data_IF_093722834166
#
_entry.id   IF_093722834166
#
_cell.length_a   1.000
_cell.length_b   1.000
_cell.length_c   1.000
_cell.angle_alpha   90.00
_cell.angle_beta   90.00
_cell.angle_gamma   90.00
#
_symmetry.space_group_name_H-M   'P 1'
#
loop_
_entity.id
_entity.type
_entity.pdbx_description
1 polymer ?
#
# COMPACT_ATOMS: atom_id res chain seq x y z
N UNK A 1 11.02 21.90 -2.44
CA UNK A 1 10.34 21.41 -3.77
C UNK A 1 10.39 20.36 -3.55
N UNK A 2 9.30 19.31 -3.16
CA UNK A 2 9.09 18.01 -3.90
C UNK A 2 8.99 17.70 -5.45
N UNK A 3 9.61 17.13 -5.93
CA UNK A 3 9.39 16.31 -7.08
C UNK A 3 8.46 15.27 -7.02
N UNK A 4 7.41 15.63 -7.72
CA UNK A 4 6.28 13.96 -7.70
C UNK A 4 6.91 13.46 -9.42
N UNK A 5 7.61 12.63 -9.23
CA UNK A 5 7.71 11.98 -10.86
C UNK A 5 6.48 10.52 -10.98
N UNK A 6 5.65 11.18 -11.79
CA UNK A 6 4.55 10.20 -12.32
C UNK A 6 5.23 9.11 -13.87
N UNK A 7 5.86 8.16 -13.24
CA UNK A 7 6.72 7.15 -14.81
C UNK A 7 5.62 6.15 -14.75
N UNK A 8 4.84 5.73 -15.26
CA UNK A 8 4.65 4.28 -15.87
C UNK A 8 5.84 3.89 -16.89
N UNK A 9 6.51 2.43 -16.74
CA UNK A 9 7.41 1.83 -17.21
C UNK A 9 8.99 1.99 -16.88
N UNK A 10 9.80 0.89 -16.70
CA UNK A 10 11.00 0.50 -15.78
C UNK A 10 11.99 1.43 -15.75
N UNK A 11 11.66 2.64 -15.34
CA UNK A 11 12.27 3.96 -15.26
C UNK A 11 13.55 3.48 -13.99
N UNK A 12 14.81 3.62 -13.98
CA UNK A 12 15.33 4.13 -12.80
C UNK A 12 15.35 5.95 -12.58
N UNK A 13 15.02 5.22 -11.35
CA UNK A 13 15.14 7.03 -10.59
C UNK A 13 16.08 7.50 -10.47
N UNK A 14 16.89 8.11 -10.83
CA UNK A 14 18.12 8.83 -10.30
C UNK A 14 17.57 10.22 -9.08
N UNK A 15 18.35 10.02 -8.35
CA UNK A 15 18.17 11.42 -6.76
C UNK A 15 19.56 11.56 -7.11
N UNK A 16 19.59 13.34 -7.09
CA UNK A 16 20.63 14.12 -7.10
C UNK A 16 21.78 13.62 -6.41
N UNK A 17 23.08 14.14 -5.95
CA UNK A 17 24.17 13.99 -5.51
C UNK A 17 23.77 14.38 -4.10
N UNK A 18 24.06 13.88 -3.12
CA UNK A 18 24.05 14.87 -1.22
C UNK A 18 25.89 14.31 -1.25
N UNK A 19 25.78 15.57 -0.48
CA UNK A 19 27.36 15.78 0.07
C UNK A 19 26.42 15.63 1.85
N UNK A 20 27.58 14.55 2.19
CA UNK A 20 27.57 14.56 3.36
C UNK A 20 28.51 14.86 4.25
N UNK A 21 28.27 15.84 5.15
CA UNK A 21 29.42 16.17 6.22
C UNK A 21 29.39 15.25 7.23
N UNK A 22 30.86 15.23 8.11
CA UNK A 22 31.14 14.13 8.64
C UNK A 22 30.07 14.32 10.12
N UNK A 23 29.82 13.11 10.61
CA UNK A 23 29.11 12.88 11.97
C UNK A 23 28.05 14.08 11.46
N UNK A 24 27.10 14.18 10.23
CA UNK A 24 25.69 14.61 9.67
C UNK A 24 24.90 13.39 9.69
N UNK A 25 23.37 13.21 10.28
CA UNK A 25 22.46 12.16 10.06
C UNK A 25 21.77 12.86 8.50
N UNK A 26 20.90 12.38 7.81
CA UNK A 26 20.61 12.88 6.37
C UNK A 26 19.24 11.59 6.31
N UNK A 27 18.12 12.11 6.40
CA UNK A 27 17.38 11.22 5.97
C UNK A 27 16.73 11.46 4.83
N UNK A 28 16.30 10.26 4.07
CA UNK A 28 15.89 10.20 2.38
C UNK A 28 14.41 9.44 2.88
N UNK A 29 13.57 10.17 2.42
CA UNK A 29 12.00 9.78 2.45
C UNK A 29 11.76 9.28 0.90
N UNK A 30 11.43 8.09 0.84
CA UNK A 30 10.74 7.79 -0.62
C UNK A 30 9.20 7.59 0.18
N UNK A 31 8.21 8.49 -0.92
CA UNK A 31 6.76 8.50 -0.94
C UNK A 31 6.27 7.38 -2.13
N UNK A 32 5.40 6.71 -1.86
CA UNK A 32 4.70 5.56 -3.01
C UNK A 32 3.56 6.01 -2.88
N UNK A 33 3.06 6.98 -4.46
CA UNK A 33 1.78 7.13 -4.50
C UNK A 33 0.73 6.15 -5.51
N UNK A 34 0.16 5.37 -4.52
CA UNK A 34 -0.53 4.15 -5.23
C UNK A 34 -2.02 4.88 -5.57
N UNK A 35 -2.28 4.34 -7.12
CA UNK A 35 -3.34 5.04 -7.48
C UNK A 35 -4.53 3.76 -8.12
N UNK A 36 -4.16 2.51 -7.88
CA UNK A 36 -5.08 1.32 -8.40
C UNK A 36 -4.51 0.71 -7.45
N UNK A 37 -4.77 -0.64 -6.49
CA UNK A 37 -4.66 -2.11 -6.66
C UNK A 37 -5.27 -2.80 -6.95
N UNK A 38 -5.96 -3.31 -7.93
CA UNK A 38 -7.29 -4.84 -8.44
C UNK A 38 -6.13 -6.07 -7.96
N UNK A 39 -5.27 -5.84 -7.47
CA UNK A 39 -4.62 -7.30 -7.42
C UNK A 39 -3.57 -7.27 -6.35
N UNK A 40 -2.61 -8.25 -5.68
CA UNK A 40 -1.96 -8.22 -4.75
C UNK A 40 -0.32 -7.91 -5.63
N UNK A 41 0.17 -7.07 -5.05
CA UNK A 41 1.29 -7.00 -5.67
C UNK A 41 2.77 -6.77 -4.90
N UNK A 42 3.69 -7.59 -5.44
CA UNK A 42 4.82 -7.35 -4.21
C UNK A 42 5.64 -6.63 -5.11
N UNK A 43 5.96 -5.32 -4.80
CA UNK A 43 7.08 -4.61 -5.30
C UNK A 43 8.33 -4.74 -4.97
N UNK A 44 9.46 -5.71 -5.84
CA UNK A 44 10.83 -5.87 -5.68
C UNK A 44 11.72 -4.49 -6.05
N UNK A 45 12.40 -3.67 -5.32
CA UNK A 45 13.47 -2.25 -5.11
C UNK A 45 14.31 -2.87 -5.05
N UNK A 46 15.16 -1.95 -5.86
CA UNK A 46 16.62 -1.95 -5.78
C UNK A 46 16.95 -0.75 -5.53
N UNK A 47 17.85 -0.08 -4.17
CA UNK A 47 18.34 1.26 -4.10
C UNK A 47 19.95 0.97 -3.86
N UNK A 48 20.54 1.70 -5.27
CA UNK A 48 21.88 1.60 -5.65
C UNK A 48 22.54 2.63 -5.05
N UNK A 49 23.76 2.83 -4.29
CA UNK A 49 23.85 3.80 -4.02
C UNK A 49 26.11 4.30 -4.24
N UNK A 50 26.37 5.32 -4.01
CA UNK A 50 27.91 5.21 -4.15
C UNK A 50 28.37 6.17 -3.09
N UNK A 51 29.49 5.86 -2.69
CA UNK A 51 30.09 6.84 -2.16
C UNK A 51 31.41 7.14 -2.84
N UNK A 52 31.31 8.19 -2.74
CA UNK A 52 33.34 8.58 -3.26
C UNK A 52 33.53 9.20 -1.94
N UNK A 53 35.05 8.31 -2.05
CA UNK A 53 35.79 8.84 -0.88
C UNK A 53 36.79 9.53 -1.55
N UNK A 54 38.24 10.06 -0.87
CA UNK A 54 38.75 10.76 -1.84
C UNK A 54 40.07 10.17 -2.95
N UNK A 55 40.01 8.82 -2.45
CA UNK A 55 40.54 7.71 -3.86
C UNK A 55 39.86 6.84 -4.52
N UNK A 56 38.95 6.69 -4.12
CA UNK A 56 37.83 5.17 -3.98
C UNK A 56 35.99 5.54 -4.06
N UNK A 57 35.73 5.33 -5.24
CA UNK A 57 33.97 4.93 -4.93
C UNK A 57 33.47 3.97 -4.75
N UNK A 58 32.82 3.47 -3.70
CA UNK A 58 32.34 2.80 -3.27
C UNK A 58 30.78 2.08 -3.61
N UNK A 59 30.35 1.04 -4.05
CA UNK A 59 29.20 0.95 -4.82
C UNK A 59 27.97 0.13 -4.08
N UNK A 60 27.45 0.32 -3.33
CA UNK A 60 26.26 -0.87 -2.53
C UNK A 60 24.97 -1.13 -2.93
N UNK A 61 24.55 -1.75 -2.84
CA UNK A 61 22.80 -1.93 -3.56
C UNK A 61 22.48 -2.80 -2.54
N UNK A 62 21.09 -2.06 -1.94
CA UNK A 62 19.88 -2.59 -0.97
C UNK A 62 19.06 -3.02 -1.95
N UNK A 63 18.48 -4.49 -1.00
CA UNK A 63 17.22 -5.13 -2.09
C UNK A 63 16.18 -4.58 -1.37
N UNK A 64 15.26 -4.11 -1.37
CA UNK A 64 13.94 -4.28 -0.97
C UNK A 64 12.29 -4.60 -1.43
N UNK A 65 12.06 -5.48 -0.17
CA UNK A 65 10.32 -5.47 -1.20
C UNK A 65 9.37 -5.31 -0.14
N UNK A 66 8.47 -4.13 -1.30
CA UNK A 66 6.96 -3.64 -0.68
C UNK A 66 5.85 -4.33 -1.00
N UNK A 67 5.23 -5.25 0.17
CA UNK A 67 4.17 -5.82 0.01
C UNK A 67 3.12 -4.84 0.11
N UNK A 68 2.44 -5.05 -1.11
CA UNK A 68 0.94 -4.22 -1.22
C UNK A 68 -0.27 -5.21 -1.77
N UNK A 69 -0.46 -5.91 -0.47
CA UNK A 69 -2.40 -6.80 -0.10
C UNK A 69 -3.19 -5.73 -0.25
N UNK A 70 -4.64 -6.05 -1.28
CA UNK A 70 -5.22 -5.19 -1.40
C UNK A 70 -6.14 -4.77 -0.30
N UNK A 71 -6.22 -5.72 0.67
CA UNK A 71 -6.65 -5.75 2.03
C UNK A 71 -6.42 -4.21 2.91
N UNK A 72 -5.42 -3.69 2.61
CA UNK A 72 -4.68 -2.34 2.87
C UNK A 72 -5.49 -0.97 2.28
N UNK A 73 -6.07 -1.56 0.94
CA UNK A 73 -6.02 -0.09 0.41
C UNK A 73 -7.98 -0.57 -0.10
N UNK A 74 -8.52 -1.28 0.70
CA UNK A 74 -10.54 -1.15 1.05
C UNK A 74 -10.69 -0.04 2.12
N UNK A 75 -11.58 0.18 1.37
CA UNK A 75 -12.49 1.42 2.10
C UNK A 75 -13.36 1.35 2.31
N UNK A 76 -13.72 0.72 3.59
CA UNK A 76 -15.26 0.51 4.00
C UNK A 76 -16.16 1.65 4.26
N UNK A 77 -17.11 1.46 3.58
CA UNK A 77 -18.14 2.43 3.35
C UNK A 77 -19.60 1.80 3.60
N UNK A 78 -20.26 2.38 4.73
CA UNK A 78 -21.74 2.31 5.56
C UNK A 78 -22.58 2.85 4.22
N UNK A 79 -23.40 1.85 4.05
CA UNK A 79 -24.41 2.15 3.43
C UNK A 79 -26.26 1.70 3.70
N UNK A 80 -26.74 2.54 3.16
CA UNK A 80 -28.11 2.10 3.53
C UNK A 80 -28.78 0.57 2.89
N UNK A 81 -29.84 0.11 3.58
CA UNK A 81 -30.08 -1.12 2.63
C UNK A 81 -30.59 -0.30 1.41
N UNK A 82 -31.91 0.47 1.36
CA UNK A 82 -31.87 0.95 0.06
C UNK A 82 -30.72 1.41 -1.42
N UNK A 83 -29.59 1.87 -0.84
CA UNK A 83 -28.67 1.83 -1.74
C UNK A 83 -28.14 0.56 -1.94
N UNK A 84 -28.02 0.05 -0.97
CA UNK A 84 -27.36 -1.72 -1.30
C UNK A 84 -28.43 -2.53 -1.96
N UNK A 85 -29.63 -2.64 -1.97
CA UNK A 85 -30.50 -2.97 -2.80
C UNK A 85 -30.50 -3.16 -4.46
N UNK A 86 -30.29 -1.24 -4.94
CA UNK A 86 -29.83 -0.59 -5.82
C UNK A 86 -28.40 -1.06 -6.27
N UNK A 87 -27.40 -1.18 -5.50
CA UNK A 87 -25.84 -1.72 -6.06
C UNK A 87 -26.06 -3.56 -6.52
N UNK A 88 -26.86 -3.66 -5.40
CA UNK A 88 -26.81 -5.68 -5.80
C UNK A 88 -28.27 -5.40 -7.06
N UNK A 89 -29.18 -4.93 -7.81
CA UNK A 89 -29.91 -4.96 -8.54
C UNK A 89 -29.40 -4.92 -9.94
N UNK A 90 -28.19 -3.58 -9.72
CA UNK A 90 -27.41 -3.19 -10.69
C UNK A 90 -26.41 -3.67 -10.81
N UNK A 91 -25.72 -4.92 -10.59
CA UNK A 91 -24.78 -5.97 -10.96
C UNK A 91 -23.83 -5.28 -10.28
N UNK A 92 -23.62 -4.22 -9.77
CA UNK A 92 -22.07 -3.68 -9.90
C UNK A 92 -21.46 -4.45 -8.46
N UNK A 93 -22.70 -5.12 -7.67
CA UNK A 93 -21.29 -5.92 -6.75
C UNK A 93 -21.90 -7.30 -7.21
N UNK A 94 -20.55 -8.18 -7.46
CA UNK A 94 -20.73 -9.72 -7.86
C UNK A 94 -20.24 -10.59 -6.61
N UNK A 95 -19.74 -10.25 -5.69
CA UNK A 95 -19.49 -11.16 -5.05
C UNK A 95 -20.16 -10.25 -3.62
N UNK A 96 -21.22 -11.38 -3.04
CA UNK A 96 -22.02 -11.53 -1.87
C UNK A 96 -22.02 -12.10 -0.71
N UNK A 97 -21.26 -11.69 0.60
CA UNK A 97 -21.50 -12.69 1.88
C UNK A 97 -21.92 -11.55 2.80
N UNK A 98 -23.30 -12.27 3.05
CA UNK A 98 -24.44 -11.69 4.01
C UNK A 98 -24.61 -12.46 5.24
N UNK A 99 -24.02 -12.13 5.92
CA UNK A 99 -24.40 -12.65 7.50
C UNK A 99 -25.58 -11.57 7.94
N UNK A 100 -26.59 -12.35 8.22
CA UNK A 100 -27.96 -11.85 8.91
C UNK A 100 -27.76 -12.60 10.69
N UNK A 101 -27.42 -11.66 11.46
CA UNK A 101 -27.88 -11.54 12.82
C UNK A 101 -29.47 -11.56 13.60
N UNK A 102 -29.97 -12.37 13.36
CA UNK A 102 -31.17 -12.48 14.35
C UNK A 102 -30.98 -12.00 15.72
N UNK A 103 -31.45 -11.12 16.23
CA UNK A 103 -31.63 -10.96 17.87
C UNK A 103 -32.28 -11.99 18.89
N UNK A 104 -31.69 -13.37 18.39
CA UNK A 104 -32.29 -13.93 19.37
C UNK A 104 -30.80 -14.26 20.86
N UNK A 105 -30.79 -14.91 21.83
CA UNK A 105 -30.07 -14.50 22.72
C UNK A 105 -28.74 -15.57 22.65
N UNK A 106 -28.31 -14.91 21.58
CA UNK A 106 -26.68 -14.90 21.18
C UNK A 106 -25.59 -13.95 22.42
N UNK A 107 -24.55 -14.29 22.80
CA UNK A 107 -23.37 -14.01 23.43
C UNK A 107 -22.71 -13.05 22.23
N UNK A 108 -22.27 -11.79 22.85
CA UNK A 108 -21.60 -10.73 21.95
C UNK A 108 -20.44 -11.56 21.45
N UNK A 109 -19.98 -12.32 21.93
CA UNK A 109 -18.62 -12.71 21.77
C UNK A 109 -19.10 -13.58 20.91
N UNK A 110 -19.71 -14.69 20.45
CA UNK A 110 -20.44 -15.45 19.49
C UNK A 110 -20.48 -14.53 17.90
N UNK A 111 -21.37 -13.90 18.15
CA UNK A 111 -21.55 -12.57 17.21
C UNK A 111 -20.42 -12.17 16.24
N UNK A 112 -19.44 -11.86 17.03
CA UNK A 112 -18.17 -11.24 16.79
C UNK A 112 -17.52 -12.65 16.12
N UNK A 113 -17.19 -13.77 16.73
CA UNK A 113 -16.78 -14.75 16.23
C UNK A 113 -16.86 -15.04 14.22
N UNK A 114 -18.38 -15.18 14.72
CA UNK A 114 -19.11 -15.02 13.50
C UNK A 114 -18.55 -14.07 11.92
N UNK A 115 -18.35 -12.72 12.83
CA UNK A 115 -18.34 -12.01 11.49
C UNK A 115 -16.80 -11.75 11.10
N UNK A 116 -15.75 -12.09 11.99
CA UNK A 116 -14.01 -12.08 11.93
C UNK A 116 -13.86 -13.74 11.40
N UNK A 117 -14.16 -14.59 11.15
CA UNK A 117 -14.27 -16.14 10.55
C UNK A 117 -14.15 -15.15 9.02
#
# INVERSE_FOLDING_TARGET
SSKVLNTTSTNLISFPSISLFPHSQNYIHIYFLINAISFSQNLKTTLTYSINKSNTIETDRIEFKLNLPCSQYLRRKTIDSMVFADLMSSGTLTCQSQLRISSSNQDFLSIINRICQ
#
